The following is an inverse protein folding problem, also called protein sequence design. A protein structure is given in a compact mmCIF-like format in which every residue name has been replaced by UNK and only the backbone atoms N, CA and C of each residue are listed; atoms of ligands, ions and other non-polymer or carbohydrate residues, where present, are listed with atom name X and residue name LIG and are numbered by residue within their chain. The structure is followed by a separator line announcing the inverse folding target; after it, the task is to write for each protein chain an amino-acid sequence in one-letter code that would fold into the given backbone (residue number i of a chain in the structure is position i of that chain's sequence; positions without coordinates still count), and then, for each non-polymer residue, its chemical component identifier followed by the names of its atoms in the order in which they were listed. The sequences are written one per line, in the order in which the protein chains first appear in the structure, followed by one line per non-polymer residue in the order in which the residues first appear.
data_IF_808468371366
#
_entry.id   IF_808468371366
#
_cell.length_a   1.000
_cell.length_b   1.000
_cell.length_c   1.000
_cell.angle_alpha   90.00
_cell.angle_beta   90.00
_cell.angle_gamma   90.00
#
_symmetry.space_group_name_H-M   'P 1'
#
loop_
_entity.id
_entity.type
_entity.pdbx_description
1 polymer ?
#
# COMPACT_ATOMS: atom_id res chain seq x y z
N UNK A 1 -5.71 0.44 15.11
CA UNK A 1 -4.04 0.34 14.59
C UNK A 1 -3.48 1.22 13.36
N UNK A 2 -4.08 0.45 12.43
CA UNK A 2 -3.36 1.68 11.01
C UNK A 2 -3.86 2.58 10.88
N UNK A 3 -5.48 3.10 11.09
CA UNK A 3 -6.32 3.92 11.11
C UNK A 3 -5.42 5.24 11.95
N UNK A 4 -5.25 4.48 13.39
CA UNK A 4 -4.69 5.81 14.72
C UNK A 4 -3.10 5.81 14.38
N UNK A 5 -2.49 5.05 13.71
CA UNK A 5 -1.30 5.28 12.80
C UNK A 5 -1.68 6.45 11.80
N UNK A 6 -2.64 7.02 11.19
CA UNK A 6 -3.08 7.74 9.73
C UNK A 6 -1.81 7.14 8.50
N UNK A 7 -1.42 5.90 8.93
CA UNK A 7 -0.56 5.54 7.78
C UNK A 7 -0.93 5.44 6.59
N UNK A 8 -2.31 5.16 6.30
CA UNK A 8 -2.54 5.20 4.78
C UNK A 8 -2.46 6.56 4.13
N UNK A 9 -2.74 7.73 5.22
CA UNK A 9 -3.31 8.88 4.73
C UNK A 9 -1.51 9.74 4.50
N UNK A 10 -0.73 9.37 5.21
CA UNK A 10 0.45 9.76 5.38
C UNK A 10 1.41 9.11 3.80
N UNK A 11 1.36 7.63 3.99
CA UNK A 11 1.32 6.92 2.06
C UNK A 11 0.96 8.27 0.83
N UNK A 12 -0.40 8.26 1.11
CA UNK A 12 -1.34 8.66 -0.07
C UNK A 12 -0.62 10.05 -0.10
N UNK A 13 -0.43 11.00 1.15
CA UNK A 13 0.11 12.36 0.62
C UNK A 13 1.52 12.37 -0.27
N UNK A 14 2.23 11.42 -0.02
CA UNK A 14 3.56 11.59 -0.49
C UNK A 14 3.65 10.39 -1.97
N UNK A 15 2.41 9.76 -2.33
CA UNK A 15 2.29 8.94 -3.25
C UNK A 15 1.97 10.10 -4.82
N UNK A 16 2.93 9.96 -5.92
CA UNK A 16 2.77 10.12 -7.09
C UNK A 16 1.14 10.42 -7.70
N UNK A 17 1.02 8.77 -7.37
CA UNK A 17 -0.35 8.41 -7.54
C UNK A 17 -1.51 9.07 -6.64
N UNK A 18 -2.80 9.84 -7.15
CA UNK A 18 -3.76 10.10 -6.19
C UNK A 18 -4.98 9.64 -6.61
N UNK A 19 -5.56 9.87 -5.32
CA UNK A 19 -6.90 8.76 -5.24
C UNK A 19 -8.40 9.17 -6.04
N UNK A 20 -8.15 10.02 -6.72
CA UNK A 20 -8.87 10.47 -8.14
C UNK A 20 -8.51 9.46 -9.21
N UNK A 21 -7.52 9.25 -9.53
CA UNK A 21 -6.70 8.15 -10.26
C UNK A 21 -7.09 6.98 -10.02
N UNK A 22 -7.58 6.02 -9.09
CA UNK A 22 -7.66 4.93 -8.78
C UNK A 22 -8.74 4.27 -7.77
N UNK A 23 -9.20 3.39 -7.57
CA UNK A 23 -9.99 2.51 -6.97
C UNK A 23 -9.95 2.34 -5.67
N UNK A 24 -8.88 2.11 -5.17
CA UNK A 24 -8.52 2.03 -4.16
C UNK A 24 -6.96 2.62 -4.33
N UNK A 25 -6.57 3.65 -2.73
CA UNK A 25 -5.57 4.29 -2.96
C UNK A 25 -3.93 3.37 -3.16
N UNK A 26 -3.07 3.86 -2.67
CA UNK A 26 -1.45 3.73 -2.52
C UNK A 26 -1.76 3.26 -1.26
N UNK A 27 -2.05 3.76 -0.56
CA UNK A 27 -1.75 3.77 0.84
C UNK A 27 -2.68 2.72 1.66
N UNK A 28 -3.92 2.31 0.87
CA UNK A 28 -4.45 1.09 1.62
C UNK A 28 -3.64 -0.03 1.12
N UNK A 29 -3.15 -0.23 0.13
CA UNK A 29 -2.53 -1.49 -0.45
C UNK A 29 -1.50 -1.69 0.25
N UNK A 30 -0.53 -0.52 0.51
CA UNK A 30 0.84 -0.50 1.38
C UNK A 30 -0.07 -0.85 2.51
N UNK A 31 -0.78 -0.72 3.04
CA UNK A 31 -1.26 -1.04 4.61
C UNK A 31 -2.10 -2.61 4.44
N UNK A 32 -2.26 -2.98 3.27
CA UNK A 32 -2.94 -4.72 2.84
C UNK A 32 -1.24 -5.48 3.41
N UNK A 33 -0.09 -4.64 2.30
CA UNK A 33 1.19 -5.28 2.69
C UNK A 33 1.32 -5.95 4.01
N UNK A 34 1.22 -4.74 4.99
CA UNK A 34 1.70 -4.53 6.28
C UNK A 34 0.83 -5.67 7.11
N UNK A 35 -0.20 -5.85 6.92
CA UNK A 35 -1.12 -7.02 7.33
C UNK A 35 -0.59 -8.15 7.07
N UNK A 36 -0.32 -8.36 5.80
CA UNK A 36 0.16 -10.10 4.97
C UNK A 36 1.20 -10.14 6.07
N UNK A 37 2.21 -9.36 5.62
CA UNK A 37 3.20 -9.49 6.55
C UNK A 37 3.43 -9.67 8.10
N UNK A 38 3.01 -9.16 8.38
CA UNK A 38 2.61 -9.29 9.92
C UNK A 38 1.96 -10.49 10.27
N UNK A 39 0.90 -11.25 9.87
CA UNK A 39 -0.32 -12.36 9.81
C UNK A 39 0.19 -13.20 9.54
N UNK A 40 0.71 -13.45 8.10
CA UNK A 40 0.62 -14.85 7.39
C UNK A 40 2.06 -15.09 6.53
N UNK A 41 2.32 -13.52 6.39
CA UNK A 41 3.45 -13.43 5.37
C UNK A 41 3.39 -13.78 3.74
N UNK A 42 2.35 -14.22 3.19
CA UNK A 42 2.16 -14.60 2.28
C UNK A 42 2.48 -14.38 0.85
N UNK A 43 3.35 -14.73 0.03
CA UNK A 43 3.93 -14.08 -1.23
C UNK A 43 2.85 -13.65 -2.09
N UNK A 44 4.08 -12.27 -2.63
CA UNK A 44 2.90 -11.03 -3.07
C UNK A 44 1.74 -11.73 -4.09
N UNK A 45 2.14 -12.48 -4.83
CA UNK A 45 0.67 -13.50 -5.80
C UNK A 45 -0.48 -13.99 -5.06
N UNK A 46 -0.49 -14.26 -3.65
CA UNK A 46 -0.94 -14.97 -2.88
C UNK A 46 -2.00 -13.93 -1.97
N UNK A 47 -1.47 -13.02 -1.98
CA UNK A 47 -2.16 -11.60 -1.24
C UNK A 47 -3.71 -11.60 -1.43
N UNK A 48 -4.22 -11.82 -2.53
CA UNK A 48 -5.26 -11.94 -2.87
C UNK A 48 -6.23 -12.95 -2.13
N UNK A 49 -6.01 -13.87 -2.32
CA UNK A 49 -6.01 -15.50 -1.47
C UNK A 49 -6.26 -15.59 -0.22
N UNK A 50 -5.47 -14.27 0.35
CA UNK A 50 -5.46 -14.23 1.76
C UNK A 50 -6.32 -13.07 2.24
N UNK A 51 -6.85 -12.70 1.03
CA UNK A 51 -7.95 -11.14 1.84
C UNK A 51 -9.22 -11.70 1.17
N UNK A 52 -9.36 -12.72 0.31
CA UNK A 52 -10.29 -13.25 0.09
C UNK A 52 -11.26 -14.18 1.34
N UNK A 53 -10.46 -14.23 2.33
CA UNK A 53 -10.89 -15.08 3.66
C UNK A 53 -11.11 -14.47 4.80
N UNK A 54 -11.50 -12.80 4.66
CA UNK A 54 -11.19 -11.84 5.40
C UNK A 54 -12.52 -10.72 5.08
N UNK A 55 -12.55 -9.86 6.57
CA UNK A 55 -13.80 -9.22 5.66
C UNK A 55 -12.93 -7.38 5.50
N UNK A 56 -12.58 -7.63 4.38
CA UNK A 56 -11.72 -6.67 3.28
C UNK A 56 -12.39 -5.36 4.12
N UNK A 57 -13.99 -5.07 3.49
CA UNK A 57 -14.67 -3.72 3.61
C UNK A 57 -14.35 -2.86 5.29
N UNK A 58 -14.66 -4.18 6.47
CA UNK A 58 -14.00 -3.75 7.61
C UNK A 58 -12.82 -3.12 7.96
N UNK A 59 -11.42 -4.11 7.20
CA UNK A 59 -10.24 -3.67 7.35
C UNK A 59 -9.67 -2.02 6.25
N UNK A 60 -10.10 -2.10 5.48
CA UNK A 60 -10.00 -0.76 4.05
C UNK A 60 -10.97 0.32 4.15
N UNK A 61 -11.99 -0.13 4.37
CA UNK A 61 -13.27 0.78 4.26
C UNK A 61 -14.35 0.16 3.04
N UNK A 62 -15.74 0.63 2.50
CA UNK A 62 -16.54 0.50 1.80
C UNK A 62 -15.96 0.38 0.59
N UNK A 63 -16.34 -1.14 -0.35
CA UNK A 63 -16.06 -0.93 -1.53
C UNK A 63 -14.90 -1.91 -2.00
N UNK A 64 -14.15 -1.60 -0.95
CA UNK A 64 -12.62 -2.80 -1.41
C UNK A 64 -13.32 -3.84 -1.25
N UNK A 65 -12.24 -4.74 -2.16
CA UNK A 65 -12.07 -5.70 -2.55
C UNK A 65 -11.00 -6.63 -2.78
N UNK A 66 -11.11 -8.26 -2.07
CA UNK A 66 -9.95 -8.67 -1.89
C UNK A 66 -9.11 -8.40 -3.54
N UNK A 67 -10.13 -8.49 -4.79
CA UNK A 67 -9.20 -8.59 -6.12
C UNK A 67 -8.86 -7.19 -6.14
N UNK A 68 -8.94 -6.29 -5.65
CA UNK A 68 -8.17 -4.60 -5.77
C UNK A 68 -6.68 -5.07 -4.90
N UNK A 69 -6.39 -6.12 -4.61
CA UNK A 69 -5.06 -6.07 -3.54
C UNK A 69 -4.36 -7.47 -4.73
N UNK A 70 -4.83 -7.72 -5.54
CA UNK A 70 -4.20 -8.65 -6.35
C UNK A 70 -2.54 -8.25 -6.50
N UNK A 71 -1.16 -8.88 -7.51
CA UNK A 71 -0.24 -9.06 -7.12
C UNK A 71 0.27 -7.91 -8.14
N UNK A 72 -0.28 -7.62 -9.35
CA UNK A 72 -0.59 -6.45 -10.37
C UNK A 72 -0.60 -5.07 -9.75
N UNK A 73 -2.03 -4.99 -8.84
CA UNK A 73 -1.92 -3.49 -8.11
C UNK A 73 -1.19 -3.67 -7.14
N UNK A 74 -0.81 -4.54 -6.26
CA UNK A 74 0.80 -4.27 -5.37
C UNK A 74 1.84 -4.17 -5.60
N UNK A 75 2.15 -4.70 -6.78
CA UNK A 75 3.09 -4.07 -7.68
C UNK A 75 3.27 -2.38 -8.08
N UNK A 76 2.48 -2.53 -8.74
CA UNK A 76 2.38 -0.66 -8.85
C UNK A 76 2.25 0.13 -7.88
N UNK A 77 1.77 -0.27 -6.54
CA UNK A 77 1.48 -0.06 -5.43
C UNK A 77 2.70 0.42 -4.85
N UNK A 78 3.98 -0.55 -4.95
CA UNK A 78 4.99 -0.52 -4.76
C UNK A 78 6.06 0.20 -5.41
N UNK A 79 6.11 0.50 -6.23
CA UNK A 79 6.85 1.22 -7.89
C UNK A 79 6.39 2.94 -7.28
N UNK A 80 5.10 2.99 -6.56
CA UNK A 80 4.71 4.23 -6.43
C UNK A 80 5.19 4.59 -5.15
N UNK A 81 4.91 3.75 -4.02
CA UNK A 81 5.72 3.87 -2.68
C UNK A 81 7.44 4.36 -2.92
N UNK A 82 8.48 3.45 -3.64
CA UNK A 82 9.66 3.54 -4.36
C UNK A 82 9.83 5.38 -4.18
N UNK A 83 9.03 5.69 -5.86
CA UNK A 83 9.42 6.54 -6.45
C UNK A 83 8.56 7.89 -5.48
N UNK A 84 7.87 7.87 -4.36
CA UNK A 84 7.65 8.60 -3.27
C UNK A 84 8.90 8.65 -2.41
N UNK A 85 9.50 7.83 -1.83
CA UNK A 85 10.88 7.60 -1.11
C UNK A 85 11.84 7.93 -1.45
N UNK A 86 11.90 7.89 -3.35
CA UNK A 86 13.08 8.93 -3.98
C UNK A 86 13.08 10.00 -3.71
N UNK A 87 11.86 11.06 -3.97
CA UNK A 87 11.61 12.05 -3.71
C UNK A 87 11.79 12.47 -2.87
N UNK A 88 11.36 12.07 -1.64
CA UNK A 88 11.41 12.48 -0.01
C UNK A 88 13.26 12.67 0.19
N UNK A 89 13.95 11.61 -0.04
CA UNK A 89 15.34 11.69 0.59
C UNK A 89 16.29 12.07 -1.27
N UNK A 90 15.64 12.15 -1.57
CA UNK A 90 16.68 13.45 -3.17
C UNK A 90 16.41 15.15 -2.57
N UNK A 91 15.14 15.41 -1.60
CA UNK A 91 15.10 16.62 -1.26
C UNK A 91 16.01 17.03 -0.04
N UNK A 92 16.39 16.02 0.48
CA UNK A 92 17.53 15.86 1.86
C UNK A 92 18.94 16.17 1.25
N UNK A 93 19.90 17.08 1.63
CA UNK A 93 21.46 16.96 1.01
C UNK A 93 22.05 15.57 1.75
N UNK A 94 21.54 15.06 1.93
CA UNK A 94 22.32 13.38 2.68
C UNK A 94 21.57 12.15 2.45
N UNK A 95 20.56 11.77 1.89
CA UNK A 95 19.65 10.88 1.92
C UNK A 95 20.06 9.74 0.10
N UNK A 96 21.31 9.33 0.20
CA UNK A 96 21.18 8.29 -1.20
C UNK A 96 20.73 7.12 -0.65
N UNK A 97 19.62 6.41 -1.00
CA UNK A 97 19.55 4.82 -1.14
C UNK A 97 20.63 4.12 -2.01
N UNK A 98 21.16 2.84 -0.96
CA UNK A 98 22.06 2.99 -1.72
C UNK A 98 21.26 1.94 -3.00
N UNK A 99 21.76 1.55 -3.94
CA UNK A 99 21.19 0.76 -5.09
C UNK A 99 21.62 -0.96 -4.55
#
# INVERSE_FOLDING_TARGET
MIEEMGLIERVDRLSPVKGKDCNVSVGTRIAALIINQLSDRKPLFKVEEFYENQDVELLFGPGVQASELNDDALARALDAHHSALRGLFASHPGGAIPR
#
